data_IF_690521332961
#
_entry.id   IF_690521332961
#
_cell.length_a   1.000
_cell.length_b   1.000
_cell.length_c   1.000
_cell.angle_alpha   90.00
_cell.angle_beta   90.00
_cell.angle_gamma   90.00
#
_symmetry.space_group_name_H-M   'P 1'
#
loop_
_entity.id
_entity.type
_entity.pdbx_description
1 polymer ?
#
# COMPACT_ATOMS: atom_id res chain seq x y z
N UNK A 1 16.26 -9.98 -1.62
CA UNK A 1 15.66 -9.69 -2.88
C UNK A 1 13.89 -9.46 -2.51
N UNK A 2 13.86 -10.11 -1.87
CA UNK A 2 12.14 -10.12 -1.49
C UNK A 2 11.18 -8.48 -0.85
N UNK A 3 12.27 -8.30 0.19
CA UNK A 3 12.09 -6.50 0.38
C UNK A 3 12.56 -5.84 -1.06
N UNK A 4 13.37 -5.68 -1.88
CA UNK A 4 13.09 -4.84 -2.45
C UNK A 4 12.18 -4.98 -3.99
N UNK A 5 11.55 -6.56 -4.20
CA UNK A 5 10.09 -6.27 -5.16
C UNK A 5 9.13 -5.66 -4.53
N UNK A 6 9.05 -6.30 -3.58
CA UNK A 6 8.19 -5.76 -2.22
C UNK A 6 7.94 -4.04 -2.40
N UNK A 7 8.91 -3.40 -2.25
CA UNK A 7 9.27 -2.16 -2.25
C UNK A 7 8.72 -1.12 -3.77
N UNK A 8 8.96 -2.24 -4.50
CA UNK A 8 8.85 -1.17 -5.90
C UNK A 8 7.25 -1.56 -6.71
N UNK A 9 7.05 -2.99 -6.18
CA UNK A 9 5.23 -2.90 -5.95
C UNK A 9 4.83 -1.92 -5.43
N UNK A 10 5.02 -1.49 -4.38
CA UNK A 10 4.41 -0.32 -3.41
C UNK A 10 4.24 0.60 -4.15
N UNK A 11 6.20 1.59 -4.77
CA UNK A 11 6.23 2.33 -5.41
C UNK A 11 5.51 2.65 -6.44
N UNK A 12 4.90 1.56 -7.36
CA UNK A 12 4.26 1.54 -8.95
C UNK A 12 2.99 1.50 -8.46
N UNK A 13 2.11 1.38 -7.02
CA UNK A 13 1.30 1.60 -6.50
C UNK A 13 0.64 2.73 -6.40
N UNK A 14 1.71 3.40 -5.84
CA UNK A 14 2.08 4.91 -5.03
C UNK A 14 1.57 5.40 -6.67
N UNK A 15 2.68 5.22 -7.47
CA UNK A 15 3.01 6.35 -8.42
C UNK A 15 1.60 6.10 -9.32
N UNK A 16 0.85 5.13 -9.42
CA UNK A 16 -0.24 4.81 -10.68
C UNK A 16 -1.78 5.16 -9.80
N UNK A 17 -1.46 5.61 -8.30
CA UNK A 17 -2.53 6.29 -7.71
C UNK A 17 -2.71 7.55 -7.70
N UNK A 18 -1.41 8.36 -7.58
CA UNK A 18 -1.24 9.76 -7.89
C UNK A 18 -1.67 10.15 -9.39
N UNK A 19 -1.05 9.43 -10.50
CA UNK A 19 -1.41 9.85 -11.92
C UNK A 19 -3.16 9.64 -12.10
N UNK A 20 -3.70 8.70 -10.93
CA UNK A 20 -5.17 8.53 -11.58
C UNK A 20 -5.73 9.55 -10.63
N UNK A 21 -4.93 10.27 -9.40
CA UNK A 21 -5.93 11.05 -8.69
C UNK A 21 -5.70 12.49 -9.16
N UNK A 22 -4.43 12.83 -10.38
CA UNK A 22 -4.22 14.20 -11.01
C UNK A 22 -5.33 14.32 -12.67
N UNK A 23 -5.47 13.16 -12.96
CA UNK A 23 -6.80 13.11 -14.07
C UNK A 23 -8.12 13.61 -13.78
N UNK A 24 -8.43 15.13 -14.30
CA UNK A 24 -10.12 15.71 -13.78
C UNK A 24 -11.20 14.30 -14.42
N UNK A 25 -12.41 14.14 -14.53
CA UNK A 25 -13.85 13.41 -14.40
C UNK A 25 -13.47 12.29 -14.49
N UNK A 26 -12.63 11.13 -13.38
CA UNK A 26 -12.42 10.12 -13.28
C UNK A 26 -13.16 10.04 -11.89
N UNK A 27 -13.81 10.68 -11.72
CA UNK A 27 -13.91 10.41 -9.95
C UNK A 27 -14.61 9.23 -9.06
N UNK A 28 -15.45 8.31 -10.05
CA UNK A 28 -15.73 6.63 -9.49
C UNK A 28 -14.54 6.01 -9.78
N UNK A 29 -13.57 6.23 -10.61
CA UNK A 29 -12.16 5.29 -10.24
C UNK A 29 -11.39 5.67 -9.58
N UNK A 30 -10.98 6.98 -8.52
CA UNK A 30 -10.13 7.72 -8.36
C UNK A 30 -10.82 7.15 -6.24
N UNK A 31 -12.11 6.92 -6.52
CA UNK A 31 -12.88 6.25 -4.98
C UNK A 31 -12.20 4.83 -5.24
N UNK A 32 -12.11 4.06 -6.24
CA UNK A 32 -12.16 2.41 -6.21
C UNK A 32 -10.91 2.19 -5.84
N UNK A 33 -9.53 3.45 -6.67
CA UNK A 33 -8.16 3.12 -6.49
C UNK A 33 -7.70 3.68 -4.64
N UNK A 34 -8.31 4.62 -4.47
CA UNK A 34 -7.94 5.30 -3.44
C UNK A 34 -8.34 4.13 -1.98
N UNK A 35 -9.81 3.51 -2.44
CA UNK A 35 -10.18 2.24 -1.57
C UNK A 35 -9.65 1.09 -1.40
N UNK A 36 -8.74 0.51 -2.40
CA UNK A 36 -7.78 -0.40 -2.99
C UNK A 36 -6.16 -0.33 -2.14
N UNK A 37 -6.32 0.97 -2.37
CA UNK A 37 -4.46 1.29 -1.71
C UNK A 37 -4.80 1.72 -0.33
N UNK A 38 -6.18 1.82 0.45
CA UNK A 38 -5.98 1.92 1.62
C UNK A 38 -6.13 0.57 2.27
N UNK A 39 -6.93 -0.31 1.65
CA UNK A 39 -6.74 -1.79 1.62
C UNK A 39 -5.45 -1.98 1.98
N UNK A 40 -4.58 -1.81 0.81
CA UNK A 40 -3.55 -2.50 0.89
C UNK A 40 -2.41 -1.70 1.69
N UNK A 41 -2.24 -0.57 2.32
CA UNK A 41 -1.66 -0.26 3.57
C UNK A 41 -1.91 -0.55 4.91
N UNK A 42 -3.80 -1.16 5.26
CA UNK A 42 -3.66 -1.89 6.42
C UNK A 42 -3.30 -3.28 6.21
N UNK A 43 -2.90 -4.04 5.20
CA UNK A 43 -2.91 -5.39 5.27
C UNK A 43 -1.10 -5.35 5.40
N UNK A 44 -0.53 -4.40 4.75
CA UNK A 44 0.96 -4.05 5.25
C UNK A 44 1.69 -3.49 6.40
N UNK A 45 0.61 -2.40 6.53
CA UNK A 45 0.83 -1.90 8.43
C UNK A 45 0.59 -3.31 9.27
N UNK A 46 -0.64 -4.42 8.76
CA UNK A 46 -0.59 -5.20 9.83
C UNK A 46 0.31 -6.03 10.13
N UNK A 47 0.92 -7.03 8.89
CA UNK A 47 1.77 -7.57 8.74
C UNK A 47 3.12 -6.80 9.44
N UNK A 48 3.43 -5.89 9.10
CA UNK A 48 4.86 -5.38 10.14
C UNK A 48 4.28 -5.02 11.36
N UNK A 49 3.28 -4.63 12.08
CA UNK A 49 3.09 -4.15 13.29
C UNK A 49 2.65 -5.74 13.68
N UNK A 50 2.22 -7.08 12.93
CA UNK A 50 2.17 -8.25 13.85
C UNK A 50 3.77 -8.93 13.32
N UNK A 51 4.51 -8.74 12.81
CA UNK A 51 6.19 -9.23 13.29
C UNK A 51 6.71 -8.07 14.02
N UNK A 52 6.66 -7.34 14.27
CA UNK A 52 7.94 -6.50 15.29
C UNK A 52 6.59 -6.81 16.80
N UNK A 53 4.97 -7.32 16.72
CA UNK A 53 4.90 -7.67 18.18
C UNK A 53 5.72 -8.89 18.65
N UNK A 54 5.89 -9.75 16.74
CA UNK A 54 6.23 -11.33 17.58
C UNK A 54 7.98 -11.11 17.83
N UNK A 55 8.26 -10.22 17.19
CA UNK A 55 9.82 -10.02 17.62
C UNK A 55 10.50 -9.56 19.11
N UNK A 56 9.35 -8.72 19.40
CA UNK A 56 9.34 -7.70 20.94
C UNK A 56 9.17 -9.15 22.16
N UNK A 57 8.38 -10.22 21.03
CA UNK A 57 7.94 -11.43 22.18
C UNK A 57 9.14 -12.40 22.35
N UNK A 58 9.66 -12.07 21.51
CA UNK A 58 11.48 -13.38 21.72
C UNK A 58 12.54 -12.58 22.08
N UNK A 59 12.63 -11.70 22.68
CA UNK A 59 13.51 -10.95 23.77
C UNK A 59 12.77 -11.10 25.23
#
# INVERSE_FOLDING_TARGET
MKNKILNFVVLALILSAMVINNLEGLHPFKMIVNNVAMGILILIGSDHLYRHLKRSKTQ
#
